data_IF_213929561057
#
_entry.id   IF_213929561057
#
_cell.length_a   1.000
_cell.length_b   1.000
_cell.length_c   1.000
_cell.angle_alpha   90.00
_cell.angle_beta   90.00
_cell.angle_gamma   90.00
#
_symmetry.space_group_name_H-M   'P 1'
#
loop_
_entity.id
_entity.type
_entity.pdbx_description
1 polymer ?
#
# COMPACT_ATOMS: atom_id res chain seq x y z
N UNK A 1 -65.17 -2.60 -70.90
CA UNK A 1 -64.77 -1.49 -70.27
C UNK A 1 -64.67 -1.82 -68.96
N UNK A 2 -63.56 -2.19 -68.10
CA UNK A 2 -63.46 -1.67 -66.84
C UNK A 2 -62.79 -0.76 -65.87
N UNK A 3 -63.54 -0.01 -65.26
CA UNK A 3 -62.89 0.72 -64.49
C UNK A 3 -62.08 -0.05 -63.12
N UNK A 4 -60.64 0.61 -63.01
CA UNK A 4 -60.05 0.31 -61.88
C UNK A 4 -59.73 1.41 -60.98
N UNK A 5 -58.93 0.62 -59.66
CA UNK A 5 -58.43 1.50 -58.43
C UNK A 5 -58.70 2.60 -57.73
N UNK A 6 -58.34 2.54 -56.38
CA UNK A 6 -57.34 1.61 -55.65
C UNK A 6 -57.83 1.86 -54.11
N UNK A 7 -57.46 0.98 -53.26
CA UNK A 7 -57.24 0.70 -51.89
C UNK A 7 -56.08 1.26 -51.55
N UNK A 8 -55.77 2.14 -50.84
CA UNK A 8 -54.63 3.08 -49.99
C UNK A 8 -54.09 1.56 -49.10
N UNK A 9 -53.17 0.83 -48.93
CA UNK A 9 -52.72 0.17 -48.19
C UNK A 9 -51.64 1.21 -46.88
N UNK A 10 -52.00 1.08 -45.80
CA UNK A 10 -51.37 1.95 -44.80
C UNK A 10 -50.54 0.57 -44.70
N UNK A 11 -48.99 0.96 -44.90
CA UNK A 11 -47.67 0.16 -44.39
C UNK A 11 -46.86 0.89 -43.25
N UNK A 12 -47.02 0.13 -41.93
CA UNK A 12 -46.12 0.89 -40.75
C UNK A 12 -44.64 0.49 -41.52
N UNK A 13 -44.57 1.60 -41.43
CA UNK A 13 -43.04 1.42 -41.34
C UNK A 13 -42.42 1.03 -39.67
N UNK A 14 -42.29 -0.21 -39.82
CA UNK A 14 -40.96 -0.50 -38.67
C UNK A 14 -39.63 0.22 -38.82
N UNK A 15 -39.69 1.08 -38.14
CA UNK A 15 -37.95 1.85 -37.83
C UNK A 15 -37.41 1.32 -37.16
N UNK A 16 -36.40 0.35 -38.00
CA UNK A 16 -35.36 -0.82 -37.73
C UNK A 16 -34.61 0.09 -36.98
N UNK A 17 -34.13 0.44 -35.84
CA UNK A 17 -33.26 0.67 -35.21
C UNK A 17 -31.72 0.15 -34.94
N UNK A 18 -31.33 0.76 -36.57
CA UNK A 18 -29.57 0.62 -36.67
C UNK A 18 -28.93 0.77 -35.83
N UNK A 19 -28.51 -0.54 -34.93
CA UNK A 19 -27.63 -0.78 -34.44
C UNK A 19 -25.74 -0.02 -34.80
N UNK A 20 -25.82 1.24 -34.59
CA UNK A 20 -24.49 1.12 -34.88
C UNK A 20 -23.65 0.59 -34.73
N UNK A 21 -22.60 0.06 -35.48
CA UNK A 21 -21.31 -0.39 -35.27
C UNK A 21 -20.87 0.45 -34.25
N UNK A 22 -20.48 0.40 -33.21
CA UNK A 22 -19.74 0.86 -32.16
C UNK A 22 -18.61 0.43 -32.37
N UNK A 23 -17.66 1.55 -33.42
CA UNK A 23 -16.15 1.38 -34.32
C UNK A 23 -15.29 0.47 -32.60
N UNK A 24 -14.68 -0.86 -32.92
CA UNK A 24 -13.71 -1.44 -31.99
C UNK A 24 -12.76 -0.90 -32.23
N UNK A 25 -12.48 0.18 -31.18
CA UNK A 25 -11.33 0.60 -31.42
C UNK A 25 -10.36 0.06 -30.38
N UNK A 26 -9.32 -0.89 -31.23
CA UNK A 26 -9.23 -1.58 -30.77
C UNK A 26 -7.90 -0.73 -29.92
N UNK A 27 -8.13 -0.69 -28.93
CA UNK A 27 -6.87 0.27 -28.23
C UNK A 27 -6.04 -0.81 -27.71
N UNK A 28 -4.95 -0.69 -28.15
CA UNK A 28 -3.75 -1.35 -27.66
C UNK A 28 -3.21 -0.90 -26.36
N UNK A 29 -3.53 -1.76 -25.86
CA UNK A 29 -2.78 -1.47 -23.93
C UNK A 29 -1.23 -1.15 -24.33
N UNK A 30 -0.49 -0.17 -23.05
CA UNK A 30 0.89 -1.01 -22.84
C UNK A 30 0.67 -2.08 -23.30
N UNK A 31 2.01 -2.62 -24.04
CA UNK A 31 2.68 -3.70 -23.48
C UNK A 31 3.58 -3.57 -22.23
N UNK A 32 3.25 -5.01 -21.61
CA UNK A 32 3.74 -4.83 -20.38
C UNK A 32 5.51 -4.78 -20.41
N UNK A 33 6.22 -4.02 -20.59
CA UNK A 33 7.59 -3.98 -21.21
C UNK A 33 8.88 -4.51 -19.77
N UNK A 34 7.78 -4.20 -18.33
CA UNK A 34 8.27 -4.89 -17.05
C UNK A 34 7.73 -6.01 -16.77
N UNK A 35 7.90 -6.89 -15.57
CA UNK A 35 7.40 -7.75 -14.94
C UNK A 35 5.38 -7.53 -14.57
N UNK A 36 5.31 -8.65 -14.65
CA UNK A 36 3.47 -8.69 -14.32
C UNK A 36 3.74 -9.01 -12.64
N UNK A 37 3.54 -7.86 -11.55
CA UNK A 37 3.61 -8.41 -10.27
C UNK A 37 1.46 -9.47 -9.88
N UNK A 38 1.65 -10.24 -9.22
CA UNK A 38 0.28 -10.84 -9.11
C UNK A 38 -0.12 -11.00 -7.39
N UNK A 39 -0.96 -10.29 -7.33
CA UNK A 39 -1.67 -9.85 -5.68
C UNK A 39 -2.43 -10.38 -5.23
N UNK A 40 -2.88 -11.51 -4.54
CA UNK A 40 -3.95 -12.06 -4.01
C UNK A 40 -5.10 -11.94 -4.03
N UNK A 41 -6.12 -12.65 -4.22
CA UNK A 41 -7.08 -12.24 -4.09
C UNK A 41 -7.56 -12.16 -2.21
N UNK A 42 -7.98 -10.75 -2.16
CA UNK A 42 -8.43 -10.38 -0.82
C UNK A 42 -10.10 -11.03 -1.01
N UNK A 43 -9.97 -11.81 0.39
CA UNK A 43 -11.72 -12.23 1.48
C UNK A 43 -12.31 -11.31 0.82
N UNK A 44 -13.34 -11.80 0.29
CA UNK A 44 -14.55 -10.54 0.24
C UNK A 44 -14.89 -10.44 1.47
N UNK A 45 -14.79 -8.41 2.04
CA UNK A 45 -15.27 -7.96 2.73
C UNK A 45 -16.70 -7.78 2.34
N UNK A 46 -17.86 -7.69 3.31
CA UNK A 46 -19.06 -6.73 3.08
C UNK A 46 -18.38 -5.71 2.27
N UNK A 47 -19.22 -5.22 1.62
CA UNK A 47 -18.85 -3.92 0.65
C UNK A 47 -18.96 -2.65 2.14
N UNK A 48 -18.45 -2.41 2.40
CA UNK A 48 -18.01 -1.32 3.77
C UNK A 48 -16.84 -0.39 3.12
N UNK A 49 -17.46 1.04 3.24
CA UNK A 49 -16.59 2.35 3.57
C UNK A 49 -15.11 1.51 2.85
N UNK A 50 -14.49 2.32 2.37
CA UNK A 50 -13.49 2.24 1.83
C UNK A 50 -12.58 3.33 2.64
N UNK A 51 -12.27 2.74 3.51
CA UNK A 51 -11.30 2.74 4.73
C UNK A 51 -9.79 2.76 4.42
N UNK A 52 -8.77 3.38 4.61
CA UNK A 52 -7.53 3.69 4.29
C UNK A 52 -6.92 2.45 4.01
N UNK A 53 -7.28 1.66 2.81
CA UNK A 53 -6.42 0.51 3.13
C UNK A 53 -5.14 0.31 3.60
N UNK A 54 -4.31 1.33 4.16
CA UNK A 54 -3.08 0.86 4.43
C UNK A 54 -3.28 -0.41 5.77
N UNK A 55 -2.94 -1.18 4.65
CA UNK A 55 -2.94 -2.58 5.60
C UNK A 55 -1.47 -2.51 6.93
N UNK A 56 -1.41 -2.92 7.85
CA UNK A 56 -0.11 -2.32 8.89
C UNK A 56 -0.08 -3.79 9.38
N UNK A 57 0.99 -3.59 10.24
CA UNK A 57 1.61 -4.79 10.76
C UNK A 57 1.84 -4.08 12.36
N UNK A 58 1.01 -4.49 13.49
CA UNK A 58 1.42 -3.80 14.49
C UNK A 58 2.10 -4.87 15.69
N UNK A 59 2.86 -4.49 16.14
CA UNK A 59 3.86 -5.09 17.47
C UNK A 59 2.87 -4.51 18.85
N UNK A 60 2.96 -5.37 19.05
CA UNK A 60 2.29 -5.14 20.81
C UNK A 60 3.26 -6.04 21.83
N UNK A 61 4.01 -4.93 22.80
CA UNK A 61 4.81 -5.60 23.76
C UNK A 61 4.76 -5.63 24.80
N UNK A 62 3.14 -5.50 25.25
CA UNK A 62 2.61 -5.72 26.28
C UNK A 62 2.39 -6.83 27.31
N UNK A 63 1.44 -6.65 27.80
CA UNK A 63 1.06 -7.82 28.60
C UNK A 63 0.86 -9.62 27.82
N UNK A 64 0.27 -9.25 26.44
CA UNK A 64 0.40 -10.49 25.57
C UNK A 64 0.85 -9.81 24.28
N UNK A 65 2.59 -9.98 24.35
CA UNK A 65 3.07 -10.10 23.21
C UNK A 65 2.73 -10.35 21.65
N UNK A 66 2.85 -9.65 21.06
CA UNK A 66 2.22 -10.22 19.49
C UNK A 66 2.30 -9.34 18.38
N UNK A 67 2.24 -9.61 17.44
CA UNK A 67 2.44 -9.14 16.05
C UNK A 67 0.74 -9.14 15.06
N UNK A 68 -0.04 -8.14 15.35
CA UNK A 68 -0.44 -8.36 14.31
C UNK A 68 -1.17 -7.80 13.04
N UNK A 69 -1.75 -9.04 12.30
CA UNK A 69 -1.95 -7.98 10.65
C UNK A 69 -3.04 -6.97 10.88
N UNK A 70 -3.14 -6.29 10.43
CA UNK A 70 -4.46 -5.10 10.93
C UNK A 70 -4.43 -5.08 9.16
N UNK A 71 -6.36 -4.90 8.63
CA UNK A 71 -6.55 -4.22 7.56
C UNK A 71 -7.57 -2.86 8.22
N UNK A 72 -8.41 -2.15 6.90
CA UNK A 72 -8.87 -1.00 7.40
C UNK A 72 -10.33 -0.98 8.27
N UNK A 73 -10.74 -2.97 8.25
CA UNK A 73 -11.75 -3.12 9.13
C UNK A 73 -11.53 -3.94 10.61
N UNK A 74 -10.11 -3.83 10.64
CA UNK A 74 -9.72 -4.87 11.74
C UNK A 74 -8.42 -5.83 11.58
N UNK A 75 -8.25 -6.78 12.58
CA UNK A 75 -7.38 -7.48 12.32
C UNK A 75 -7.99 -8.69 11.41
N UNK A 76 -6.86 -8.97 10.18
CA UNK A 76 -7.01 -9.65 9.39
C UNK A 76 -5.43 -10.97 9.43
N UNK A 77 -6.29 -11.98 9.56
CA UNK A 77 -5.65 -13.09 9.93
C UNK A 77 -5.08 -13.91 11.01
N UNK A 78 -4.37 -14.58 11.40
CA UNK A 78 -4.07 -15.00 12.96
C UNK A 78 -3.18 -14.39 13.36
N UNK A 79 -2.84 -14.17 14.93
CA UNK A 79 -1.95 -13.26 15.79
C UNK A 79 -0.81 -14.28 15.77
N UNK A 80 0.65 -13.42 15.45
CA UNK A 80 1.70 -14.22 16.30
C UNK A 80 1.90 -13.69 17.16
N UNK A 81 2.29 -14.62 17.82
CA UNK A 81 2.40 -14.79 19.53
C UNK A 81 4.09 -14.35 19.48
N UNK A 82 4.58 -13.83 20.23
CA UNK A 82 5.91 -13.34 21.31
C UNK A 82 5.94 -13.54 22.28
N UNK A 83 7.43 -14.98 22.86
CA UNK A 83 7.49 -14.79 23.78
C UNK A 83 8.88 -14.73 24.51
N UNK A 84 9.18 -14.92 25.89
CA UNK A 84 10.58 -14.58 26.15
C UNK A 84 10.81 -16.23 26.03
N UNK A 85 12.25 -16.68 25.59
CA UNK A 85 12.27 -17.62 25.24
C UNK A 85 13.73 -18.17 26.22
N UNK A 86 14.44 -18.94 26.56
CA UNK A 86 15.47 -19.61 27.45
C UNK A 86 16.47 -18.57 27.14
N UNK A 87 17.51 -18.32 28.29
CA UNK A 87 18.48 -17.20 28.07
C UNK A 87 18.01 -15.77 27.30
N UNK A 88 17.06 -15.09 27.76
CA UNK A 88 16.45 -14.06 27.10
C UNK A 88 16.28 -14.28 25.84
N UNK A 89 16.27 -15.44 25.35
CA UNK A 89 15.96 -15.51 23.24
C UNK A 89 14.36 -14.85 23.25
N UNK A 90 13.87 -14.64 21.97
CA UNK A 90 12.88 -14.58 21.20
C UNK A 90 12.31 -15.88 20.86
N UNK A 91 11.14 -16.40 21.45
CA UNK A 91 10.31 -17.75 20.81
C UNK A 91 9.37 -16.28 19.51
N UNK A 92 9.42 -16.51 18.37
CA UNK A 92 8.88 -15.54 17.61
C UNK A 92 7.47 -16.88 16.49
N UNK A 93 7.38 -18.10 17.25
CA UNK A 93 6.61 -19.00 16.51
C UNK A 93 7.25 -19.31 15.18
N UNK A 94 6.96 -20.37 14.32
CA UNK A 94 6.85 -20.62 13.57
C UNK A 94 7.06 -20.23 12.43
N UNK A 95 7.95 -20.26 11.53
CA UNK A 95 8.22 -19.42 10.47
C UNK A 95 7.68 -18.78 9.48
N UNK A 96 6.73 -20.17 8.80
CA UNK A 96 5.72 -19.85 7.74
C UNK A 96 4.49 -19.15 8.16
N UNK A 97 4.18 -18.75 10.14
CA UNK A 97 3.45 -17.93 10.46
C UNK A 97 3.67 -16.71 10.77
N UNK A 98 4.84 -16.28 10.49
CA UNK A 98 5.75 -14.76 11.47
C UNK A 98 5.02 -13.48 10.29
N UNK A 99 4.42 -12.65 10.79
CA UNK A 99 4.40 -11.21 10.15
C UNK A 99 5.86 -10.35 9.90
N UNK A 100 6.17 -10.72 11.39
CA UNK A 100 7.55 -9.87 11.50
C UNK A 100 8.62 -10.98 11.76
N UNK A 101 9.81 -10.85 11.40
CA UNK A 101 10.63 -11.66 11.99
C UNK A 101 12.13 -11.02 12.52
N UNK A 102 13.07 -11.26 13.73
CA UNK A 102 13.52 -10.47 14.45
C UNK A 102 15.45 -11.03 13.90
N UNK A 103 15.85 -10.63 13.78
CA UNK A 103 17.12 -11.13 13.98
C UNK A 103 18.28 -9.85 14.69
N UNK A 104 19.22 -10.66 15.85
CA UNK A 104 20.33 -9.93 16.39
C UNK A 104 21.49 -10.06 15.97
N UNK A 105 22.54 -9.27 15.95
CA UNK A 105 23.69 -9.58 15.54
C UNK A 105 24.71 -8.37 16.79
N UNK A 106 26.18 -9.09 17.11
CA UNK A 106 26.75 -8.90 18.03
C UNK A 106 28.20 -8.22 16.84
N UNK A 107 28.50 -8.85 16.02
CA UNK A 107 28.94 -8.54 14.86
C UNK A 107 28.94 -8.80 13.23
N UNK A 108 28.04 -8.04 13.13
CA UNK A 108 27.62 -7.91 11.76
C UNK A 108 27.10 -9.10 11.15
N UNK A 109 27.28 -10.10 11.70
CA UNK A 109 26.32 -11.31 11.55
C UNK A 109 24.81 -11.33 12.04
N UNK A 110 23.70 -11.52 11.36
CA UNK A 110 22.71 -11.67 12.13
C UNK A 110 22.33 -12.96 12.47
N UNK A 111 21.40 -13.61 13.55
CA UNK A 111 21.08 -14.63 13.44
C UNK A 111 19.94 -14.42 14.59
N UNK A 112 18.41 -14.80 14.49
CA UNK A 112 17.51 -15.03 15.09
C UNK A 112 17.65 -15.44 16.58
N UNK A 113 18.77 -16.37 16.94
CA UNK A 113 19.16 -16.77 18.20
C UNK A 113 19.84 -15.23 19.00
N UNK A 114 20.24 -14.28 18.13
CA UNK A 114 20.77 -12.91 19.07
C UNK A 114 19.25 -12.05 19.62
N UNK A 115 18.02 -12.63 18.47
CA UNK A 115 17.27 -11.51 18.93
C UNK A 115 16.67 -11.79 20.01
N UNK A 116 16.05 -11.14 21.09
CA UNK A 116 15.81 -10.96 22.89
C UNK A 116 14.62 -10.29 22.93
N UNK A 117 13.56 -10.91 23.62
CA UNK A 117 12.93 -10.10 24.23
C UNK A 117 12.81 -10.73 25.87
N UNK A 118 12.82 -9.20 26.77
CA UNK A 118 12.18 -9.13 27.77
C UNK A 118 12.10 -8.35 28.43
N UNK A 119 11.56 -7.81 29.74
CA UNK A 119 10.91 -7.00 30.30
C UNK A 119 9.48 -6.20 29.50
N UNK A 120 9.43 -6.81 28.26
CA UNK A 120 8.28 -6.32 27.57
C UNK A 120 8.68 -5.11 26.19
N UNK A 121 10.27 -5.32 26.34
CA UNK A 121 11.28 -4.89 24.97
C UNK A 121 11.72 -6.03 23.86
N UNK A 122 12.11 -5.72 23.19
CA UNK A 122 13.02 -6.17 22.12
C UNK A 122 14.59 -5.66 21.77
N UNK A 123 15.28 -6.57 21.80
CA UNK A 123 16.24 -6.13 21.82
C UNK A 123 17.44 -6.77 21.14
N UNK A 124 18.81 -6.77 21.51
CA UNK A 124 19.66 -8.03 21.17
C UNK A 124 20.28 -8.74 22.56
N UNK A 125 20.43 -9.86 22.15
CA UNK A 125 21.05 -11.00 23.20
C UNK A 125 22.94 -10.99 23.45
N UNK A 126 23.01 -9.99 23.90
CA UNK A 126 25.10 -10.20 24.26
C UNK A 126 25.43 -11.51 24.53
N UNK A 127 25.69 -12.35 24.05
CA UNK A 127 26.88 -13.19 24.85
C UNK A 127 27.96 -12.96 25.67
N UNK A 128 27.88 -12.34 26.81
CA UNK A 128 29.03 -12.63 28.11
C UNK A 128 28.62 -10.98 29.02
N UNK A 129 28.47 -11.47 30.24
CA UNK A 129 28.28 -10.25 31.35
C UNK A 129 27.26 -9.43 31.61
N UNK A 130 26.65 -9.72 32.06
CA UNK A 130 25.80 -8.55 33.00
C UNK A 130 25.00 -7.52 32.64
N UNK A 131 24.62 -7.40 31.27
CA UNK A 131 23.79 -6.73 30.42
C UNK A 131 22.32 -7.10 29.91
N UNK A 132 21.39 -5.99 30.42
CA UNK A 132 19.96 -6.22 30.07
C UNK A 132 19.58 -6.58 28.35
N UNK A 133 19.37 -7.86 28.19
CA UNK A 133 18.98 -8.72 26.86
C UNK A 133 17.50 -8.10 26.32
N UNK A 134 17.08 -6.71 27.07
CA UNK A 134 16.01 -6.16 26.62
C UNK A 134 16.44 -4.64 25.59
N UNK A 135 18.04 -4.67 25.49
CA UNK A 135 18.05 -3.53 24.52
C UNK A 135 19.44 -3.50 23.75
N UNK A 136 20.15 -2.97 22.90
CA UNK A 136 21.25 -2.77 22.00
C UNK A 136 21.94 -1.88 22.67
N UNK A 137 22.65 -2.28 23.05
CA UNK A 137 23.75 -1.06 24.02
C UNK A 137 25.34 -1.06 23.06
N UNK A 138 25.46 -1.35 22.34
CA UNK A 138 27.19 -1.30 21.00
C UNK A 138 26.43 -0.82 19.98
N UNK A 139 28.00 0.12 19.68
CA UNK A 139 28.37 0.08 18.05
C UNK A 139 28.40 -1.03 17.43
N UNK A 140 28.61 -2.14 17.74
CA UNK A 140 28.70 -3.86 17.41
C UNK A 140 26.79 -4.25 17.48
N UNK A 141 26.18 -3.63 18.05
CA UNK A 141 24.78 -4.33 17.96
C UNK A 141 23.86 -3.97 16.88
N UNK A 142 23.35 -4.29 16.30
CA UNK A 142 21.96 -4.25 15.45
C UNK A 142 20.71 -5.79 15.45
N UNK A 143 19.80 -4.86 15.50
CA UNK A 143 18.86 -5.13 15.30
C UNK A 143 17.91 -5.26 14.15
N UNK A 144 17.61 -6.37 13.60
CA UNK A 144 17.13 -6.32 12.08
C UNK A 144 15.43 -6.67 12.10
N UNK A 145 14.44 -5.99 11.38
CA UNK A 145 13.20 -6.27 11.56
C UNK A 145 12.80 -6.60 9.76
N UNK A 146 12.18 -7.79 9.77
CA UNK A 146 11.78 -8.38 8.43
C UNK A 146 10.69 -8.78 8.30
N UNK A 147 10.34 -8.17 7.24
CA UNK A 147 9.03 -8.97 6.47
C UNK A 147 8.50 -10.22 6.52
N UNK A 148 8.13 -10.84 7.54
CA UNK A 148 7.50 -12.51 7.83
C UNK A 148 7.24 -13.48 6.39
N UNK A 149 7.05 -14.37 6.42
CA UNK A 149 6.74 -15.74 5.54
C UNK A 149 5.27 -15.41 5.90
N UNK A 150 4.32 -15.30 6.68
CA UNK A 150 2.98 -14.90 6.98
C UNK A 150 2.51 -13.96 6.28
N UNK A 151 3.29 -13.07 6.48
CA UNK A 151 2.62 -12.00 5.79
C UNK A 151 2.92 -12.09 4.31
N UNK A 152 3.47 -12.70 3.54
CA UNK A 152 3.63 -12.62 1.92
C UNK A 152 2.40 -14.11 1.70
N UNK A 153 2.62 -14.74 2.63
CA UNK A 153 1.30 -15.91 2.95
C UNK A 153 -0.38 -14.77 2.68
N UNK A 154 -0.10 -13.86 3.47
CA UNK A 154 -1.73 -13.35 3.50
C UNK A 154 -1.96 -12.19 2.25
N UNK A 155 -0.74 -11.57 2.11
CA UNK A 155 -0.87 -10.49 1.41
C UNK A 155 -0.23 -10.37 0.10
N UNK A 156 0.39 -11.61 -0.40
CA UNK A 156 1.00 -12.06 -2.16
C UNK A 156 2.99 -12.68 -1.42
N UNK A 157 3.65 -12.78 -2.16
CA UNK A 157 4.78 -12.73 -2.49
C UNK A 157 5.70 -11.35 -2.30
N UNK A 158 5.20 -10.46 -3.03
CA UNK A 158 5.78 -9.04 -3.20
C UNK A 158 5.52 -8.06 -2.29
N UNK A 159 4.75 -8.24 -0.95
CA UNK A 159 4.56 -7.48 -0.13
C UNK A 159 5.81 -6.56 0.60
N UNK A 160 5.82 -5.62 0.85
CA UNK A 160 6.64 -4.22 1.10
C UNK A 160 6.33 -3.64 2.29
N UNK A 161 6.98 -3.08 3.05
CA UNK A 161 6.76 -2.10 3.78
C UNK A 161 6.83 -0.53 3.17
N UNK A 162 6.13 0.33 2.99
CA UNK A 162 5.79 1.68 2.67
C UNK A 162 6.30 2.54 3.62
N UNK A 163 6.11 2.10 4.97
CA UNK A 163 6.42 3.26 6.51
C UNK A 163 6.47 2.45 7.96
N UNK A 164 7.34 3.02 8.64
CA UNK A 164 7.23 2.62 10.10
C UNK A 164 7.15 3.40 10.67
N UNK A 165 6.65 3.15 12.09
CA UNK A 165 6.11 4.30 13.15
C UNK A 165 7.13 3.53 14.57
N UNK A 166 8.30 3.57 14.84
CA UNK A 166 8.83 3.05 15.62
C UNK A 166 8.57 3.19 16.68
N UNK A 167 8.14 2.18 18.24
CA UNK A 167 7.83 2.86 19.46
C UNK A 167 9.74 2.53 19.91
N UNK A 168 10.50 3.09 20.38
CA UNK A 168 11.73 2.72 20.67
C UNK A 168 12.12 3.76 22.66
N UNK A 169 12.53 2.79 22.99
CA UNK A 169 12.87 3.07 24.47
C UNK A 169 14.56 4.03 24.05
N UNK A 170 15.16 4.70 24.57
CA UNK A 170 15.84 5.34 24.05
C UNK A 170 17.13 5.70 25.48
N UNK A 171 18.20 5.28 25.84
CA UNK A 171 18.85 5.59 26.71
C UNK A 171 20.16 6.39 26.56
N UNK A 172 20.62 7.10 27.61
CA UNK A 172 22.15 7.59 27.21
C UNK A 172 22.50 8.32 26.21
N UNK A 173 21.31 9.05 25.78
CA UNK A 173 21.51 10.61 24.74
C UNK A 173 21.75 9.63 23.41
N UNK A 174 20.29 8.58 23.17
CA UNK A 174 20.91 7.74 22.03
C UNK A 174 21.18 8.44 20.87
N UNK A 175 22.01 7.55 19.78
CA UNK A 175 22.08 7.92 18.30
C UNK A 175 22.25 6.58 17.89
N UNK A 176 20.64 6.73 16.64
CA UNK A 176 20.05 5.36 15.76
C UNK A 176 20.13 5.59 14.92
N UNK A 177 20.91 4.75 13.92
CA UNK A 177 21.23 4.28 12.42
C UNK A 177 19.84 3.51 12.18
N UNK A 178 18.77 3.67 10.74
CA UNK A 178 18.30 2.67 10.40
C UNK A 178 18.51 2.58 9.31
N UNK A 179 18.51 1.71 8.45
CA UNK A 179 19.43 1.44 7.21
C UNK A 179 18.01 0.23 6.45
N UNK A 180 17.28 1.00 5.77
CA UNK A 180 16.03 0.12 5.13
C UNK A 180 16.41 -0.42 3.46
N UNK A 181 16.22 -1.73 3.63
CA UNK A 181 16.39 -2.23 2.26
C UNK A 181 15.35 -2.85 1.79
N UNK A 182 15.57 -3.20 0.26
CA UNK A 182 14.60 -3.77 -0.33
C UNK A 182 15.01 -5.18 -1.06
N UNK A 183 15.24 -6.04 -0.91
CA UNK A 183 15.41 -6.99 -1.91
C UNK A 183 17.35 -6.84 -1.69
N UNK A 184 18.10 -6.74 -0.58
CA UNK A 184 19.64 -6.56 -0.66
C UNK A 184 19.92 -4.99 -1.10
N UNK A 185 19.22 -4.42 -1.62
CA UNK A 185 19.53 -2.96 -2.09
C UNK A 185 19.03 -2.05 -0.69
N UNK A 186 20.32 -1.04 -0.53
CA UNK A 186 19.54 -0.12 0.42
C UNK A 186 18.93 0.64 -0.16
N UNK A 187 17.45 1.53 0.68
CA UNK A 187 16.98 2.16 -0.23
C UNK A 187 16.75 3.64 0.43
N UNK A 188 17.00 3.56 1.56
CA UNK A 188 17.34 4.54 2.90
C UNK A 188 17.96 4.35 3.96
N UNK A 189 18.43 5.70 4.29
CA UNK A 189 19.31 5.36 5.74
C UNK A 189 18.66 6.76 6.10
N UNK A 190 18.08 6.41 7.74
CA UNK A 190 17.31 7.56 8.59
C UNK A 190 18.34 7.58 9.75
N UNK A 191 18.22 8.58 10.96
CA UNK A 191 18.93 9.16 11.91
C UNK A 191 18.16 9.62 13.50
N UNK A 192 17.95 8.45 14.27
CA UNK A 192 17.24 9.12 15.65
C UNK A 192 18.21 9.50 16.37
N UNK A 193 17.96 11.30 16.89
CA UNK A 193 19.13 11.50 18.04
C UNK A 193 17.60 11.83 19.35
N UNK A 194 18.28 11.21 20.83
CA UNK A 194 17.74 11.72 21.29
C UNK A 194 18.64 12.49 22.73
N UNK A 195 18.13 13.31 23.38
CA UNK A 195 18.99 14.04 24.58
C UNK A 195 19.18 15.85 23.89
N UNK A 196 19.56 16.43 24.89
CA UNK A 196 19.79 17.39 24.45
C UNK A 196 21.47 17.83 24.61
N UNK A 197 21.97 16.96 24.73
CA UNK A 197 23.52 16.42 24.61
C UNK A 197 24.50 16.40 23.05
N UNK A 198 23.33 15.84 22.61
CA UNK A 198 23.96 15.68 20.76
C UNK A 198 24.15 16.99 20.30
N UNK A 199 24.70 17.99 21.13
CA UNK A 199 26.00 18.87 20.39
C UNK A 199 26.61 18.45 19.17
N UNK A 200 27.36 17.50 18.97
CA UNK A 200 27.70 16.52 17.90
C UNK A 200 27.60 15.63 17.65
N UNK A 201 27.10 14.99 16.79
CA UNK A 201 26.29 13.78 16.59
C UNK A 201 28.09 12.76 15.88
N UNK A 202 27.86 11.69 16.43
CA UNK A 202 28.95 10.46 15.45
C UNK A 202 28.87 10.61 14.53
N UNK A 203 30.09 10.35 13.02
CA UNK A 203 29.69 9.95 12.18
C UNK A 203 29.10 8.93 12.00
N UNK A 204 28.18 8.63 10.91
CA UNK A 204 27.27 7.23 10.87
C UNK A 204 28.20 6.40 10.44
N UNK A 205 28.30 4.99 11.04
CA UNK A 205 28.69 3.91 10.40
C UNK A 205 28.96 3.88 8.59
N UNK A 206 29.70 3.93 8.40
CA UNK A 206 30.54 3.49 6.66
C UNK A 206 30.78 5.13 6.24
N UNK A 207 30.69 6.16 6.99
CA UNK A 207 30.58 7.56 6.22
C UNK A 207 29.53 7.60 5.99
N UNK A 208 27.86 7.04 5.78
CA UNK A 208 26.96 7.26 5.49
C UNK A 208 26.21 8.40 5.79
N UNK A 209 25.35 9.27 4.84
CA UNK A 209 24.42 10.63 5.45
C UNK A 209 23.44 10.16 5.37
N UNK A 210 22.48 10.21 6.48
CA UNK A 210 21.32 10.30 6.71
C UNK A 210 20.19 10.60 5.60
N UNK A 211 19.01 10.24 5.00
CA UNK A 211 18.13 10.68 4.09
C UNK A 211 17.01 11.69 4.82
N UNK A 212 17.10 11.42 5.98
CA UNK A 212 16.26 12.17 7.12
C UNK A 212 16.77 11.93 8.22
N UNK A 213 16.62 12.70 9.26
CA UNK A 213 16.96 13.34 10.95
C UNK A 213 15.45 13.59 11.18
N UNK A 214 15.62 12.33 12.31
CA UNK A 214 14.34 12.81 13.60
C UNK A 214 15.01 13.18 14.73
N UNK A 215 14.77 14.24 15.67
CA UNK A 215 15.28 14.39 17.57
C UNK A 215 14.03 13.77 18.39
N UNK A 216 14.33 13.47 19.24
CA UNK A 216 13.35 13.50 20.24
C UNK A 216 13.84 14.38 21.35
N UNK A 217 12.83 15.55 21.77
CA UNK A 217 13.75 16.23 22.65
C UNK A 217 12.61 16.47 23.62
N UNK A 218 11.64 16.12 23.66
CA UNK A 218 10.22 15.94 25.04
C UNK A 218 11.09 14.57 25.91
N UNK A 219 10.83 14.97 27.57
CA UNK A 219 10.89 14.07 28.31
C UNK A 219 10.67 12.68 28.37
N UNK A 220 11.58 12.42 27.71
CA UNK A 220 11.40 10.51 27.50
C UNK A 220 12.45 10.19 28.46
N UNK A 221 11.80 10.38 29.87
CA UNK A 221 13.01 9.64 30.76
C UNK A 221 13.34 8.55 30.70
N UNK A 222 14.15 7.96 30.33
CA UNK A 222 14.36 6.51 30.24
C UNK A 222 15.77 5.72 31.04
N UNK A 223 15.20 6.48 32.71
CA UNK A 223 15.83 5.77 34.13
C UNK A 223 14.85 4.56 34.14
N UNK A 224 14.98 3.65 34.87
CA UNK A 224 14.22 2.64 35.61
C UNK A 224 13.08 3.34 36.44
N UNK A 225 12.61 4.33 36.34
CA UNK A 225 11.26 5.33 36.54
C UNK A 225 10.62 5.63 35.89
N UNK A 226 10.63 5.10 34.39
CA UNK A 226 10.26 5.95 32.77
C UNK A 226 8.65 5.12 33.03
N UNK A 227 8.15 5.90 33.22
CA UNK A 227 6.49 6.20 33.08
C UNK A 227 5.97 5.72 31.56
N UNK A 228 4.71 5.36 31.62
CA UNK A 228 3.69 5.16 30.81
C UNK A 228 3.75 6.19 29.42
N UNK A 229 4.21 5.75 28.59
CA UNK A 229 4.45 6.78 27.06
C UNK A 229 5.36 7.48 26.82
N UNK A 230 6.28 7.20 27.78
CA UNK A 230 7.67 8.06 27.39
C UNK A 230 8.63 7.75 26.18
N UNK A 231 8.87 6.33 25.49
CA UNK A 231 9.10 6.00 23.97
C UNK A 231 8.87 7.22 23.21
N UNK A 232 10.30 7.09 22.61
CA UNK A 232 10.51 8.34 21.34
C UNK A 232 9.89 7.44 20.15
N UNK A 233 8.55 7.73 19.26
CA UNK A 233 8.20 7.72 17.86
C UNK A 233 8.72 8.09 16.58
N UNK A 234 9.81 7.15 16.32
CA UNK A 234 10.70 7.49 15.19
C UNK A 234 9.45 7.21 13.64
N UNK A 235 9.03 8.46 12.94
CA UNK A 235 8.91 7.74 11.89
C UNK A 235 9.80 7.88 11.38
N UNK A 236 9.94 6.51 9.95
CA UNK A 236 11.22 6.19 9.15
C UNK A 236 10.39 5.72 7.60
N UNK A 237 10.61 6.56 6.72
CA UNK A 237 9.91 6.76 5.82
C UNK A 237 8.63 7.26 5.67
N UNK A 238 8.57 8.70 6.31
CA UNK A 238 7.16 9.36 6.01
C UNK A 238 7.40 10.58 5.15
N UNK A 239 6.56 10.57 4.20
CA UNK A 239 6.80 11.49 2.90
C UNK A 239 6.13 13.07 3.41
N UNK A 240 7.05 13.63 2.91
CA UNK A 240 6.89 15.37 3.14
C UNK A 240 5.77 16.24 2.50
N UNK A 241 5.42 15.54 1.36
CA UNK A 241 4.66 15.78 0.67
C UNK A 241 5.20 17.14 -0.51
N UNK A 242 6.71 17.07 -0.42
CA UNK A 242 7.13 18.40 -0.55
C UNK A 242 8.51 18.08 -1.60
N UNK A 243 9.23 16.63 -1.82
CA UNK A 243 10.12 16.12 -1.97
C UNK A 243 10.33 14.92 -2.72
N UNK A 244 11.40 14.72 -3.61
CA UNK A 244 11.32 13.51 -4.49
C UNK A 244 11.77 12.66 -3.52
N UNK A 245 12.12 12.83 -2.35
CA UNK A 245 12.49 11.46 -1.17
C UNK A 245 11.49 11.21 -0.99
N UNK A 246 9.69 10.86 -1.27
CA UNK A 246 8.58 11.02 -0.38
C UNK A 246 8.19 9.44 -1.22
N UNK A 247 8.80 8.54 -0.34
CA UNK A 247 8.36 7.22 0.22
C UNK A 247 9.65 5.62 -0.16
N UNK A 248 10.19 5.86 0.69
CA UNK A 248 10.98 4.61 0.64
C UNK A 248 9.92 3.14 0.20
N UNK A 249 10.30 1.96 0.18
CA UNK A 249 10.12 1.06 0.16
C UNK A 249 10.72 -0.02 0.79
N UNK A 250 10.68 -1.39 1.69
CA UNK A 250 11.72 -2.29 2.19
C UNK A 250 11.37 -3.33 2.61
N UNK A 251 11.71 -4.42 2.65
CA UNK A 251 11.10 -5.72 3.12
C UNK A 251 11.87 -6.11 4.23
N UNK A 252 13.42 -5.26 4.86
CA UNK A 252 14.22 -5.21 5.99
C UNK A 252 14.18 -3.84 6.51
N UNK A 253 14.32 -3.25 7.77
CA UNK A 253 14.47 -2.67 8.63
C UNK A 253 16.09 -3.30 9.52
N UNK A 254 17.12 -2.18 9.77
CA UNK A 254 18.51 -2.44 10.59
C UNK A 254 18.62 -1.54 11.20
N UNK A 255 17.86 -2.00 12.72
CA UNK A 255 18.27 -0.34 13.52
C UNK A 255 19.55 -1.23 14.32
N UNK A 256 20.59 0.11 13.70
CA UNK A 256 21.60 0.12 14.42
C UNK A 256 22.18 1.58 15.78
N UNK A 257 22.86 0.62 16.74
CA UNK A 257 22.94 1.66 17.94
C UNK A 257 24.39 2.80 17.52
N UNK A 258 24.31 3.35 16.98
CA UNK A 258 25.54 4.52 16.93
C UNK A 258 26.17 5.57 18.46
N UNK A 259 25.25 5.32 19.08
CA UNK A 259 25.92 5.77 20.97
C UNK A 259 24.37 6.25 21.21
N UNK A 260 25.05 5.64 22.81
CA UNK A 260 23.48 5.31 23.65
C UNK A 260 23.16 3.79 23.37
N UNK A 261 21.89 3.52 23.90
CA UNK A 261 21.23 2.66 23.83
C UNK A 261 20.13 2.53 23.53
N UNK A 262 19.44 1.67 22.69
CA UNK A 262 18.02 1.11 22.34
C UNK A 262 17.45 0.54 22.72
N UNK A 263 16.07 0.25 22.44
CA UNK A 263 14.80 -0.94 22.55
C UNK A 263 13.73 -0.97 21.49
N UNK A 264 14.06 -1.87 20.86
CA UNK A 264 11.99 -1.43 20.39
C UNK A 264 11.11 -2.09 21.38
N UNK A 265 9.86 -1.27 21.54
CA UNK A 265 8.64 -1.76 21.99
C UNK A 265 7.55 -1.66 21.20
N UNK A 266 6.66 -1.89 21.69
CA UNK A 266 4.84 -2.38 21.37
C UNK A 266 4.22 -1.58 21.83
N UNK A 267 4.67 -0.90 22.49
CA UNK A 267 3.10 -0.30 23.61
C UNK A 267 2.80 -0.53 24.76
N UNK A 268 3.28 -0.93 25.71
CA UNK A 268 3.40 -1.62 26.79
C UNK A 268 2.14 -0.96 27.75
N UNK A 269 1.46 0.64 27.67
CA UNK A 269 0.52 0.88 28.42
C UNK A 269 -0.57 0.84 28.02
N UNK A 270 -1.66 0.58 26.52
CA UNK A 270 -2.74 1.03 26.22
C UNK A 270 -2.91 0.24 25.06
N UNK A 271 -3.81 0.24 25.02
CA UNK A 271 -4.69 -0.79 23.84
C UNK A 271 -4.62 -0.32 22.60
N UNK A 272 -4.03 -0.74 21.49
CA UNK A 272 -3.75 -0.51 20.52
C UNK A 272 -4.75 -0.86 19.15
N UNK A 273 -5.58 1.43 19.62
CA UNK A 273 -6.55 1.08 18.81
C UNK A 273 -6.44 1.67 17.77
N UNK A 274 -5.80 1.68 16.21
CA UNK A 274 -5.70 2.66 15.32
C UNK A 274 -7.35 4.16 15.71
N UNK A 275 -7.17 5.09 16.32
CA UNK A 275 -8.01 6.25 16.50
C UNK A 275 -7.79 6.90 15.12
N UNK A 276 -8.40 6.75 14.23
CA UNK A 276 -8.07 7.47 12.88
C UNK A 276 -6.91 7.80 12.36
N UNK A 277 -6.62 8.08 10.85
CA UNK A 277 -5.21 8.44 10.22
C UNK A 277 -4.59 9.40 11.09
N UNK A 278 -5.20 10.10 12.03
CA UNK A 278 -4.38 11.45 12.58
C UNK A 278 -3.76 11.07 13.94
N UNK A 279 -3.82 9.57 14.81
CA UNK A 279 -3.65 9.40 15.77
C UNK A 279 -2.40 8.32 15.40
N UNK A 280 -0.91 8.87 15.97
CA UNK A 280 -0.08 7.84 16.13
C UNK A 280 -0.30 6.51 17.41
N UNK A 281 -0.39 5.41 16.42
CA UNK A 281 -0.88 4.10 17.75
C UNK A 281 0.63 4.56 18.87
N UNK A 282 0.20 3.92 20.08
CA UNK A 282 0.69 3.78 21.11
C UNK A 282 2.04 1.97 20.69
N UNK A 283 2.12 1.66 19.72
CA UNK A 283 2.53 0.41 19.41
C UNK A 283 3.41 1.06 17.82
N UNK A 284 4.56 -0.02 17.78
CA UNK A 284 5.15 0.01 16.52
C UNK A 284 4.66 -0.65 15.61
N UNK A 285 4.38 0.45 14.34
CA UNK A 285 3.27 0.30 13.56
C UNK A 285 4.46 -0.43 11.87
N UNK A 286 4.63 -1.30 11.15
CA UNK A 286 4.86 -1.07 9.74
C UNK A 286 3.62 -1.22 8.93
N UNK A 287 3.48 -0.16 7.91
CA UNK A 287 2.55 0.00 6.85
C UNK A 287 3.09 -0.84 5.76
N UNK A 288 2.18 -1.26 5.05
CA UNK A 288 2.48 -2.72 4.27
C UNK A 288 1.34 -2.33 3.03
N UNK A 289 1.87 -2.79 1.74
CA UNK A 289 1.81 -2.54 0.22
C UNK A 289 2.10 -3.71 0.06
N UNK A 290 1.06 -4.17 -1.27
CA UNK A 290 0.85 -5.31 -1.71
C UNK A 290 1.79 -5.69 -2.59
N UNK A 291 2.33 -4.67 -2.69
CA UNK A 291 3.63 -4.77 -3.37
C UNK A 291 4.09 -3.15 -4.47
N UNK A 292 4.92 -3.29 -5.36
CA UNK A 292 5.82 -2.13 -5.58
C UNK A 292 5.36 -2.01 -7.30
N UNK A 293 4.68 -1.05 -7.79
CA UNK A 293 4.75 -0.98 -9.30
C UNK A 293 5.72 0.07 -10.27
N UNK A 294 6.55 -0.56 -10.86
CA UNK A 294 7.17 0.17 -11.73
C UNK A 294 6.60 0.89 -13.41
N UNK A 295 7.05 2.25 -13.74
CA UNK A 295 6.53 2.45 -14.64
C UNK A 295 6.54 1.11 -16.31
N UNK A 296 5.51 1.18 -16.99
CA UNK A 296 5.17 0.13 -17.88
C UNK A 296 5.41 -1.25 -17.12
N UNK A 297 5.83 -1.36 -15.81
CA UNK A 297 5.21 -3.04 -15.39
C UNK A 297 3.37 -2.58 -14.95
N UNK A 298 2.89 -3.82 -14.70
CA UNK A 298 1.36 -4.23 -14.43
C UNK A 298 1.78 -4.86 -13.26
N UNK A 299 0.20 -5.28 -12.62
CA UNK A 299 0.40 -5.80 -11.36
C UNK A 299 -1.52 -6.68 -12.18
N UNK A 300 -1.78 -8.03 -11.73
CA UNK A 300 -3.39 -8.36 -11.75
C UNK A 300 -3.65 -8.98 -10.07
N UNK A 301 -5.13 -8.47 -10.29
CA UNK A 301 -5.65 -9.43 -9.27
C UNK A 301 -6.48 -10.82 -10.06
N UNK A 302 -6.08 -11.97 -9.16
CA UNK A 302 -7.29 -13.15 -9.30
C UNK A 302 -8.98 -12.49 -8.94
N UNK A 303 -9.81 -12.69 -9.71
CA UNK A 303 -11.08 -12.13 -9.04
C UNK A 303 -11.56 -13.36 -7.78
N UNK A 304 -11.93 -12.75 -6.79
CA UNK A 304 -12.00 -13.32 -5.39
C UNK A 304 -13.73 -14.15 -4.97
N UNK A 305 -14.36 -13.90 -6.28
CA UNK A 305 -15.45 -14.93 -6.30
C UNK A 305 -16.08 -14.42 -7.79
N UNK A 306 -17.17 -15.30 -8.39
CA UNK A 306 -17.25 -14.85 -9.18
C UNK A 306 -18.29 -13.24 -10.24
N UNK A 307 -18.50 -12.80 -8.93
CA UNK A 307 -18.72 -11.68 -9.28
C UNK A 307 -18.27 -10.23 -8.73
N UNK A 308 -16.98 -10.77 -8.36
CA UNK A 308 -16.07 -9.65 -8.67
C UNK A 308 -14.80 -9.42 -10.22
N UNK A 309 -14.74 -8.33 -10.00
CA UNK A 309 -13.82 -7.73 -11.12
C UNK A 309 -12.46 -8.80 -11.62
N UNK A 310 -12.01 -8.99 -12.24
CA UNK A 310 -10.68 -9.14 -12.69
C UNK A 310 -10.14 -7.53 -13.22
N UNK A 311 -9.29 -7.25 -12.32
CA UNK A 311 -8.10 -5.65 -12.23
C UNK A 311 -6.79 -6.40 -13.24
N UNK A 312 -6.25 -5.62 -13.83
CA UNK A 312 -4.94 -5.77 -14.21
C UNK A 312 -5.09 -3.93 -14.55
N UNK A 313 -3.60 -3.32 -13.38
CA UNK A 313 -3.42 -2.10 -12.90
C UNK A 313 -1.68 -1.68 -14.04
N UNK A 314 -2.00 -0.65 -14.82
CA UNK A 314 -0.75 -0.62 -15.48
C UNK A 314 -0.14 0.80 -14.81
N UNK A 315 1.42 0.85 -14.58
CA UNK A 315 1.45 2.24 -14.64
C UNK A 315 1.96 2.89 -15.41
N UNK A 316 1.76 4.14 -15.84
CA UNK A 316 2.17 5.13 -17.06
C UNK A 316 3.65 5.81 -16.13
N UNK A 317 3.86 6.90 -16.94
CA UNK A 317 4.71 7.95 -16.85
C UNK A 317 3.79 8.93 -15.75
N UNK A 318 4.96 9.69 -15.11
CA UNK A 318 4.76 10.76 -14.12
C UNK A 318 3.62 11.60 -15.00
N UNK A 319 2.65 12.22 -14.41
CA UNK A 319 1.57 13.75 -15.27
C UNK A 319 2.75 14.94 -14.91
N UNK A 320 3.60 14.97 -14.50
CA UNK A 320 4.89 16.51 -14.48
C UNK A 320 6.08 15.95 -15.05
N UNK A 321 6.39 14.98 -15.82
CA UNK A 321 7.54 14.59 -16.10
C UNK A 321 8.58 14.42 -15.83
N UNK A 322 8.43 14.19 -14.29
CA UNK A 322 9.77 13.62 -13.23
C UNK A 322 10.15 12.55 -14.20
N UNK A 323 11.21 11.98 -12.98
CA UNK A 323 12.09 10.83 -13.26
C UNK A 323 10.64 9.49 -12.59
N UNK A 324 10.85 8.57 -13.68
CA UNK A 324 10.19 7.55 -13.03
C UNK A 324 10.35 6.80 -11.94
N UNK A 325 9.62 6.34 -10.84
CA UNK A 325 10.22 5.66 -9.36
C UNK A 325 9.25 4.83 -8.90
N UNK A 326 9.41 4.07 -8.42
CA UNK A 326 8.52 2.47 -8.33
C UNK A 326 7.12 3.14 -7.65
N UNK A 327 6.28 3.13 -7.77
CA UNK A 327 4.88 3.27 -6.47
C UNK A 327 4.77 1.78 -5.58
N UNK A 328 4.93 2.12 -4.53
CA UNK A 328 3.91 0.69 -3.50
C UNK A 328 2.20 1.10 -3.88
N UNK A 329 1.43 0.26 -3.43
CA UNK A 329 0.16 0.14 -4.18
C UNK A 329 -0.42 -1.18 -3.30
N UNK A 330 -1.57 -1.19 -2.84
CA UNK A 330 -2.71 -1.95 -2.43
C UNK A 330 -3.58 -2.19 -3.44
N UNK A 331 -4.28 -3.66 -3.70
CA UNK A 331 -5.29 -3.61 -4.74
C UNK A 331 -6.25 -4.67 -3.99
N UNK A 332 -7.71 -4.39 -4.15
CA UNK A 332 -8.46 -4.83 -3.69
C UNK A 332 -9.82 -5.46 -5.04
N UNK A 333 -10.22 -6.45 -4.90
CA UNK A 333 -11.64 -6.75 -5.11
C UNK A 333 -12.62 -6.57 -4.62
N UNK A 334 -13.66 -6.75 -4.56
CA UNK A 334 -15.18 -7.72 -4.03
C UNK A 334 -16.30 -7.39 -5.05
N UNK A 335 -17.15 -7.83 -5.09
CA UNK A 335 -18.39 -7.71 -5.96
C UNK A 335 -18.50 -6.74 -6.11
N UNK A 336 -19.08 -6.48 -7.24
CA UNK A 336 -18.92 -5.29 -7.96
C UNK A 336 -17.82 -3.78 -7.73
N UNK A 337 -16.80 -4.23 -7.27
CA UNK A 337 -16.15 -3.05 -6.62
C UNK A 337 -14.28 -3.75 -7.12
N UNK A 338 -13.67 -2.51 -7.58
CA UNK A 338 -12.36 -3.00 -7.40
C UNK A 338 -11.40 -1.61 -6.95
N UNK A 339 -10.52 -1.92 -6.84
CA UNK A 339 -9.56 -0.37 -5.71
C UNK A 339 -8.44 -0.77 -5.84
N UNK A 340 -7.59 0.30 -6.46
CA UNK A 340 -6.04 0.69 -6.49
C UNK A 340 -5.82 1.67 -5.45
N UNK A 341 -5.58 1.42 -4.34
CA UNK A 341 -4.80 2.71 -3.31
C UNK A 341 -3.04 2.33 -3.48
N UNK A 342 -2.42 3.65 -3.43
CA UNK A 342 -1.68 4.51 -3.38
C UNK A 342 -1.42 4.77 -1.58
N UNK A 343 -0.76 4.33 -0.63
CA UNK A 343 -0.17 5.03 0.47
C UNK A 343 -0.30 6.42 -0.02
N UNK A 344 -1.29 7.29 0.92
CA UNK A 344 -1.35 8.38 0.99
C UNK A 344 -0.57 9.36 0.51
N UNK A 345 0.50 9.00 0.87
CA UNK A 345 2.15 9.92 1.36
C UNK A 345 2.66 9.50 0.03
N UNK A 346 2.14 8.49 -1.31
CA UNK A 346 3.48 8.21 -1.57
C UNK A 346 2.83 8.80 -3.31
N UNK A 347 3.92 9.70 -4.18
CA UNK A 347 4.01 10.41 -5.67
C UNK A 347 2.68 10.68 -6.08
N UNK A 348 2.22 11.90 -5.88
CA UNK A 348 0.91 12.32 -6.22
C UNK A 348 0.89 12.37 -7.87
N UNK A 349 1.81 12.36 -8.84
CA UNK A 349 2.20 12.86 -10.27
C UNK A 349 2.17 11.45 -10.79
N UNK A 350 1.38 10.58 -10.12
CA UNK A 350 1.68 9.13 -10.85
C UNK A 350 0.22 8.99 -11.63
N UNK A 351 0.55 8.22 -12.94
CA UNK A 351 -0.81 7.98 -13.72
C UNK A 351 -1.06 5.87 -13.99
N UNK A 352 -2.04 6.06 -13.60
CA UNK A 352 -2.21 4.87 -14.21
C UNK A 352 -3.55 4.20 -14.91
N UNK A 353 -3.61 3.21 -15.86
CA UNK A 353 -4.80 2.87 -16.55
C UNK A 353 -5.08 1.41 -16.20
N UNK A 354 -6.10 1.42 -15.86
CA UNK A 354 -6.91 -0.08 -15.11
C UNK A 354 -7.46 -0.74 -16.18
N UNK A 355 -7.25 -2.21 -17.05
CA UNK A 355 -8.50 -2.68 -17.23
C UNK A 355 -8.81 -3.55 -16.69
N UNK A 356 -9.96 -3.92 -16.34
CA UNK A 356 -11.04 -4.36 -15.57
C UNK A 356 -12.19 -5.52 -16.53
N UNK A 357 -12.36 -6.13 -15.60
CA UNK A 357 -13.07 -7.11 -16.59
C UNK A 357 -14.11 -7.57 -15.69
N UNK A 358 -15.19 -7.15 -15.79
CA UNK A 358 -16.81 -7.10 -14.95
C UNK A 358 -17.62 -8.60 -15.50
N UNK A 359 -18.67 -8.91 -14.95
CA UNK A 359 -19.31 -10.10 -15.04
C UNK A 359 -21.04 -9.43 -14.57
N UNK A 360 -21.60 -9.32 -15.21
CA UNK A 360 -22.88 -9.37 -14.79
C UNK A 360 -24.04 -10.03 -14.97
N UNK A 361 -24.94 -10.65 -13.92
CA UNK A 361 -26.53 -11.42 -13.98
C UNK A 361 -27.20 -10.70 -14.86
N UNK A 362 -26.81 -11.01 -16.25
CA UNK A 362 -27.76 -9.84 -17.20
C UNK A 362 -28.24 -10.38 -18.28
N UNK A 363 -29.48 -10.97 -19.14
CA UNK A 363 -29.78 -11.15 -20.31
C UNK A 363 -28.96 -10.77 -21.03
N UNK A 364 -27.64 -11.29 -22.28
CA UNK A 364 -27.00 -10.62 -22.53
C UNK A 364 -27.86 -10.12 -24.14
N UNK A 365 -28.13 -8.72 -24.83
CA UNK A 365 -28.11 -8.37 -25.63
C UNK A 365 -29.65 -7.13 -25.32
N UNK A 366 -29.99 -7.38 -24.25
CA UNK A 366 -31.80 -6.72 -23.80
C UNK A 366 -31.36 -5.27 -22.60
N UNK A 367 -30.12 -5.01 -22.33
CA UNK A 367 -29.95 -4.16 -20.54
C UNK A 367 -28.41 -3.49 -21.27
N UNK A 368 -28.83 -1.81 -21.22
CA UNK A 368 -27.64 -1.09 -21.10
C UNK A 368 -26.98 -1.24 -19.74
N UNK A 369 -25.24 -1.72 -20.22
CA UNK A 369 -24.33 -2.11 -19.15
C UNK A 369 -24.41 -0.96 -18.23
N UNK A 370 -24.70 -1.14 -16.63
CA UNK A 370 -24.15 -0.06 -15.88
C UNK A 370 -22.87 1.11 -15.97
N UNK A 371 -23.00 2.47 -15.72
CA UNK A 371 -22.13 3.36 -15.32
C UNK A 371 -21.03 2.85 -14.41
N UNK A 372 -20.19 2.82 -15.21
CA UNK A 372 -18.45 2.95 -14.34
C UNK A 372 -18.72 4.08 -13.36
N UNK A 373 -17.99 3.97 -12.23
CA UNK A 373 -18.08 5.26 -10.94
C UNK A 373 -16.87 4.76 -10.25
N UNK A 374 -16.35 6.14 -10.59
CA UNK A 374 -14.93 6.45 -9.39
C UNK A 374 -15.80 6.82 -8.04
N UNK A 375 -14.71 6.52 -7.14
CA UNK A 375 -15.24 7.00 -5.80
C UNK A 375 -13.47 7.15 -5.35
N UNK A 376 -13.69 8.67 -4.52
CA UNK A 376 -12.41 9.09 -4.23
C UNK A 376 -12.22 9.65 -2.81
N UNK A 377 -13.49 9.88 -2.13
CA UNK A 377 -13.98 9.89 -0.80
C UNK A 377 -13.22 9.19 0.33
N UNK A 378 -12.29 9.65 0.85
CA UNK A 378 -11.59 9.61 2.13
C UNK A 378 -11.85 10.39 3.56
N UNK A 379 -12.09 10.05 4.14
CA UNK A 379 -12.38 8.76 4.44
C UNK A 379 -14.08 8.20 4.87
N UNK A 380 -15.03 8.69 4.83
CA UNK A 380 -16.24 8.42 4.31
C UNK A 380 -16.59 8.12 3.04
N UNK A 381 -17.66 6.96 3.16
CA UNK A 381 -17.89 6.77 1.82
C UNK A 381 -18.86 7.82 1.47
N UNK A 382 -18.63 8.95 0.17
CA UNK A 382 -19.29 9.43 -0.59
C UNK A 382 -20.26 9.53 -1.94
N UNK A 383 -19.88 10.73 -2.22
CA UNK A 383 -20.37 10.90 -3.55
C UNK A 383 -19.83 10.27 -4.69
N UNK A 384 -20.04 8.99 -5.34
CA UNK A 384 -19.31 8.51 -6.39
C UNK A 384 -19.67 9.56 -7.33
N UNK A 385 -18.55 9.58 -8.26
CA UNK A 385 -18.42 10.41 -9.94
C UNK A 385 -18.58 9.08 -10.96
N UNK A 386 -19.98 9.48 -11.99
CA UNK A 386 -20.03 8.90 -13.09
C UNK A 386 -19.06 9.17 -14.08
N UNK A 387 -18.16 8.18 -14.11
CA UNK A 387 -17.27 8.46 -15.22
C UNK A 387 -17.90 8.43 -16.73
N UNK A 388 -17.06 9.62 -17.27
CA UNK A 388 -17.31 10.12 -18.72
C UNK A 388 -16.10 9.32 -19.67
N UNK A 389 -15.91 9.54 -21.19
CA UNK A 389 -15.23 9.58 -21.59
C UNK A 389 -14.07 10.59 -21.69
N UNK A 390 -12.61 9.67 -21.60
CA UNK A 390 -11.71 10.54 -21.80
C UNK A 390 -11.60 11.87 -22.55
N UNK A 391 -11.46 12.84 -22.50
CA UNK A 391 -11.10 13.97 -23.41
C UNK A 391 -9.59 13.90 -23.84
N UNK A 392 -9.70 14.44 -25.24
CA UNK A 392 -7.94 14.46 -26.15
C UNK A 392 -7.13 13.46 -25.60
N UNK A 393 -7.23 12.40 -25.42
CA UNK A 393 -5.81 11.26 -24.64
C UNK A 393 -4.41 11.11 -25.49
N UNK A 394 -3.45 11.08 -24.80
CA UNK A 394 -2.19 11.03 -25.55
C UNK A 394 -2.22 9.80 -26.05
N UNK A 395 -1.59 9.54 -27.15
CA UNK A 395 -1.37 8.00 -27.69
C UNK A 395 0.34 7.91 -28.17
N UNK A 396 1.21 6.70 -27.65
CA UNK A 396 2.73 6.88 -27.98
C UNK A 396 2.64 6.63 -29.51
N UNK A 397 3.47 6.22 -30.21
CA UNK A 397 4.01 6.18 -31.84
C UNK A 397 3.39 4.99 -32.63
N UNK A 398 3.30 4.10 -31.24
CA UNK A 398 2.23 2.50 -31.51
C UNK A 398 1.11 2.48 -31.24
N UNK A 399 0.54 4.07 -31.50
CA UNK A 399 -0.99 3.84 -31.10
C UNK A 399 -1.41 3.37 -29.99
N UNK A 400 -0.57 3.13 -29.01
CA UNK A 400 -1.16 2.77 -27.68
C UNK A 400 -1.55 4.01 -26.54
N UNK A 401 -2.49 3.77 -25.63
CA UNK A 401 -2.78 4.59 -25.03
C UNK A 401 -1.59 5.44 -23.80
N UNK A 402 -0.91 6.03 -23.46
CA UNK A 402 0.06 7.06 -23.27
C UNK A 402 -0.13 7.97 -22.12
N UNK A 403 -1.25 8.35 -21.60
CA UNK A 403 -1.78 9.12 -20.99
C UNK A 403 -2.22 10.27 -21.03
N UNK A 404 -2.02 11.23 -19.80
CA UNK A 404 -1.91 12.50 -20.33
C UNK A 404 -0.64 13.64 -19.98
N UNK A 405 -0.44 14.34 -21.08
CA UNK A 405 1.07 15.05 -21.28
C UNK A 405 1.11 15.88 -19.82
N UNK A 406 2.41 16.46 -19.49
CA UNK A 406 2.64 17.51 -18.33
C UNK A 406 1.82 18.60 -18.68
N UNK A 407 1.50 19.07 -17.65
CA UNK A 407 0.58 20.40 -17.16
C UNK A 407 -1.18 20.14 -17.97
N UNK A 408 -1.34 19.43 -18.50
CA UNK A 408 -2.48 19.27 -19.40
C UNK A 408 -3.54 18.16 -18.95
N UNK A 409 -3.40 18.00 -17.69
CA UNK A 409 -4.57 17.62 -16.16
C UNK A 409 -4.29 18.94 -15.76
N UNK A 410 -6.30 19.40 -15.63
CA UNK A 410 -6.15 21.04 -15.12
C UNK A 410 -7.01 20.96 -13.99
N UNK A 411 -7.10 22.07 -12.66
CA UNK A 411 -8.23 21.72 -11.54
C UNK A 411 -9.47 21.70 -12.14
N UNK A 412 -10.53 22.17 -13.60
CA UNK A 412 -10.99 22.38 -13.98
C UNK A 412 -11.59 20.22 -14.16
N UNK A 413 -10.97 19.74 -14.31
CA UNK A 413 -10.98 18.13 -14.56
C UNK A 413 -11.12 17.67 -13.28
N UNK A 414 -10.82 17.71 -12.04
CA UNK A 414 -10.61 17.84 -11.22
C UNK A 414 -11.71 17.22 -10.25
N UNK A 415 -12.21 15.92 -10.10
CA UNK A 415 -13.68 15.01 -9.34
C UNK A 415 -13.47 15.26 -8.16
N UNK A 416 -12.49 15.32 -7.38
CA UNK A 416 -12.69 15.73 -6.00
C UNK A 416 -12.41 17.01 -5.72
N UNK A 417 -13.64 17.70 -5.29
CA UNK A 417 -14.02 19.15 -5.40
C UNK A 417 -13.46 19.57 -3.71
N UNK A 418 -13.81 18.27 -2.75
CA UNK A 418 -13.58 19.26 -1.36
C UNK A 418 -11.81 18.46 -0.98
N UNK A 419 -10.89 18.10 -2.02
CA UNK A 419 -10.03 17.91 -1.76
C UNK A 419 -9.10 18.37 -2.67
N UNK A 420 -8.78 19.80 -3.01
CA UNK A 420 -8.18 20.11 -4.30
C UNK A 420 -6.73 19.67 -4.59
N UNK A 421 -6.84 19.07 -5.74
CA UNK A 421 -5.46 18.59 -5.80
C UNK A 421 -5.64 17.64 -6.93
N UNK A 422 -5.13 17.42 -8.28
CA UNK A 422 -6.12 17.12 -9.31
C UNK A 422 -6.23 15.31 -9.25
N UNK A 423 -7.67 15.12 -8.92
CA UNK A 423 -7.79 13.79 -8.95
C UNK A 423 -8.54 13.88 -10.44
N UNK A 424 -7.96 12.13 -11.33
CA UNK A 424 -9.51 12.62 -12.35
C UNK A 424 -9.05 10.92 -13.12
N UNK A 425 -10.25 10.61 -13.38
CA UNK A 425 -10.60 9.03 -13.97
C UNK A 425 -11.24 9.62 -15.01
N UNK A 426 -11.30 8.70 -16.22
CA UNK A 426 -12.04 8.53 -17.17
C UNK A 426 -11.85 7.32 -17.88
N UNK A 427 -12.98 7.01 -19.07
CA UNK A 427 -13.14 5.82 -19.99
C UNK A 427 -12.70 6.06 -20.84
N UNK A 428 -11.71 5.10 -21.47
CA UNK A 428 -10.60 5.17 -22.73
C UNK A 428 -11.43 4.15 -23.45
N UNK A 429 -11.85 2.87 -23.18
CA UNK A 429 -12.80 2.00 -23.78
C UNK A 429 -13.50 0.94 -23.30
N UNK A 430 -14.62 1.15 -23.62
CA UNK A 430 -15.85 -0.80 -22.98
C UNK A 430 -16.32 -1.51 -24.26
N UNK A 431 -16.25 -2.43 -23.50
CA UNK A 431 -16.27 -3.64 -24.42
C UNK A 431 -17.13 -4.55 -23.74
N UNK A 432 -18.39 -4.96 -24.31
CA UNK A 432 -18.99 -6.14 -23.79
C UNK A 432 -19.33 -7.46 -24.61
N UNK A 433 -19.47 -8.77 -24.24
CA UNK A 433 -19.76 -10.12 -24.71
C UNK A 433 -20.47 -11.03 -23.74
N UNK A 434 -21.35 -11.70 -24.27
CA UNK A 434 -21.86 -12.93 -23.81
C UNK A 434 -20.90 -13.70 -23.29
N UNK A 435 -20.84 -14.29 -21.78
CA UNK A 435 -20.06 -15.08 -20.93
C UNK A 435 -20.31 -16.51 -22.25
N UNK A 436 -19.24 -17.06 -22.34
CA UNK A 436 -19.29 -18.63 -23.08
C UNK A 436 -20.01 -19.38 -21.88
N UNK A 437 -20.81 -20.37 -22.63
CA UNK A 437 -21.74 -20.96 -22.04
C UNK A 437 -22.36 -20.84 -20.94
N UNK A 438 -22.93 -19.68 -20.56
CA UNK A 438 -23.63 -18.94 -19.70
C UNK A 438 -24.50 -17.56 -20.52
N UNK A 439 -25.58 -18.14 -20.87
CA UNK A 439 -26.52 -16.63 -21.45
C UNK A 439 -27.30 -15.68 -20.66
N UNK A 440 -27.37 -16.23 -19.52
CA UNK A 440 -27.51 -14.64 -18.31
C UNK A 440 -26.97 -13.96 -18.11
N UNK A 441 -25.45 -14.03 -18.10
CA UNK A 441 -23.98 -13.14 -18.30
C UNK A 441 -23.41 -12.46 -19.23
N UNK A 442 -23.29 -11.17 -18.75
CA UNK A 442 -22.48 -10.12 -19.81
C UNK A 442 -21.21 -10.26 -19.35
N UNK A 443 -19.84 -10.76 -19.85
CA UNK A 443 -18.87 -9.89 -19.88
C UNK A 443 -18.67 -8.59 -20.13
N UNK A 444 -18.38 -7.29 -19.58
CA UNK A 444 -17.95 -6.17 -19.49
C UNK A 444 -16.21 -6.61 -19.67
N UNK A 445 -15.61 -5.76 -20.42
CA UNK A 445 -13.82 -5.15 -20.29
C UNK A 445 -13.97 -3.49 -20.80
N UNK A 446 -13.47 -3.05 -19.56
CA UNK A 446 -13.48 -1.77 -19.42
C UNK A 446 -11.84 -1.17 -19.12
N UNK A 447 -11.59 0.09 -19.75
CA UNK A 447 -10.20 0.16 -19.88
C UNK A 447 -10.97 1.94 -19.21
N UNK A 448 -9.83 2.11 -17.60
CA UNK A 448 -10.13 3.67 -17.15
C UNK A 448 -8.62 4.02 -17.15
N UNK A 449 -8.63 5.40 -17.62
CA UNK A 449 -7.14 6.14 -16.70
C UNK A 449 -7.61 6.30 -15.36
N UNK A 450 -6.91 6.92 -14.58
CA UNK A 450 -6.14 7.02 -13.22
C UNK A 450 -5.49 7.64 -12.89
N UNK A 451 -5.41 8.83 -12.22
CA UNK A 451 -4.73 9.86 -11.63
C UNK A 451 -5.30 10.41 -10.09
N UNK A 452 -4.33 9.89 -9.35
CA UNK A 452 -4.50 9.97 -7.92
C UNK A 452 -5.20 8.32 -7.49
N UNK A 453 -5.97 8.25 -6.41
CA UNK A 453 -6.12 7.61 -5.27
C UNK A 453 -7.75 6.76 -5.97
N UNK A 454 -8.06 6.06 -6.36
CA UNK A 454 -9.45 5.76 -7.30
C UNK A 454 -9.83 4.06 -6.33
N UNK A 455 -11.20 4.07 -5.99
CA UNK A 455 -11.75 3.17 -6.21
C UNK A 455 -13.19 3.49 -7.30
N UNK A 456 -13.20 1.83 -8.10
CA UNK A 456 -14.25 1.95 -8.90
C UNK A 456 -15.42 0.96 -8.81
N UNK A 457 -16.41 1.35 -9.04
CA UNK A 457 -17.66 0.71 -8.85
C UNK A 457 -18.53 0.41 -10.40
N UNK A 458 -19.67 0.00 -10.11
CA UNK A 458 -20.64 -0.30 -11.31
C UNK A 458 -21.87 0.03 -10.74
#
# INVERSE_FOLDING_TARGET
>A
MSTRSRVIQVVAATSAVGVLPVALAVVHLPRPDGPTTQSPAASAATVGTASATTRWVALDTGAGPSITLNGPTGRIGATQTLAEATDCGMDQGAVSSRYLSFSGSTARTYSETLASFASGSIGVKEKKSGVSCYQANSPSESLKVSLGAGLRTALGPDVVASAAFLDVELKQGAQIMATAKLKGAVTGVFELRSGSSITSPAPLPGGVTATAVTTCTTSADSGPDAGVGDNCRWPVSMPSWLGPDDGIVFDELTLTAVGGSFSLEGGGDGQVEPQSPLSTPNASIVQVADGVLDCGASTRTIAASADAPQVSVYRLGNADASACVPVPYSLGTAPAYAQFLKPLDSQTTAQFLWDLTWRFPETAGTTALPDLKVDYEYPAPGDTVTLGWCPDPSFDTAGRFAGYPAGSLTAAMDQEPDLPGTQFACVVSRSARPVDGDPDTVGSRDVVYVYGDAGMRY
#
